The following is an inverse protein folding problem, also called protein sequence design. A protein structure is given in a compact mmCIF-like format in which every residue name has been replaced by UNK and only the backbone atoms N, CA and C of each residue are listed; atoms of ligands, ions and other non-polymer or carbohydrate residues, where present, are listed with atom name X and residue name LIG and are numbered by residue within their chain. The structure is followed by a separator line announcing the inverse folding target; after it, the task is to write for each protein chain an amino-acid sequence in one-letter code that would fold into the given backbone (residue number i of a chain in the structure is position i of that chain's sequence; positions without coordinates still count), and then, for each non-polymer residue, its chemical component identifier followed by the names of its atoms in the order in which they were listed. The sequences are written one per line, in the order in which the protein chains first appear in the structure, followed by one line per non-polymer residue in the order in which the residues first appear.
data_IF_805151085635
#
_entry.id   IF_805151085635
#
_cell.length_a   1.000
_cell.length_b   1.000
_cell.length_c   1.000
_cell.angle_alpha   90.00
_cell.angle_beta   90.00
_cell.angle_gamma   90.00
#
_symmetry.space_group_name_H-M   'P 1'
#
loop_
_entity.id
_entity.type
_entity.pdbx_description
1 polymer ?
#
# COMPACT_ATOMS: atom_id res chain seq x y z
N UNK A 1 39.50 -35.60 -12.80
CA UNK A 1 39.46 -34.50 -13.11
C UNK A 1 38.58 -33.98 -14.00
N UNK A 2 37.56 -32.94 -13.52
CA UNK A 2 36.16 -32.86 -14.46
C UNK A 2 36.66 -32.37 -15.88
N UNK A 3 36.42 -33.44 -16.60
CA UNK A 3 37.01 -32.80 -17.92
C UNK A 3 35.94 -31.80 -19.00
N UNK A 4 35.35 -31.31 -18.14
CA UNK A 4 34.51 -30.38 -18.85
C UNK A 4 34.55 -28.93 -18.35
N UNK A 5 35.53 -28.60 -16.89
CA UNK A 5 35.95 -27.73 -16.38
C UNK A 5 37.36 -27.64 -16.24
N UNK A 6 37.99 -27.10 -17.41
CA UNK A 6 39.27 -27.91 -17.75
C UNK A 6 40.39 -26.66 -16.97
N UNK A 7 40.02 -25.77 -16.49
CA UNK A 7 40.40 -24.39 -15.85
C UNK A 7 40.19 -24.38 -14.16
N UNK A 8 39.60 -25.14 -13.74
CA UNK A 8 39.13 -25.48 -12.89
C UNK A 8 38.44 -23.96 -12.41
N UNK A 9 37.62 -23.39 -13.05
CA UNK A 9 37.27 -22.23 -13.06
C UNK A 9 36.36 -22.32 -11.94
N UNK A 10 35.67 -21.23 -10.53
CA UNK A 10 34.74 -20.98 -10.01
C UNK A 10 34.18 -19.79 -9.51
N UNK A 11 32.56 -19.72 -10.33
CA UNK A 11 32.37 -18.30 -10.07
C UNK A 11 30.92 -18.72 -9.02
N UNK A 12 30.74 -16.98 -8.54
CA UNK A 12 29.96 -17.29 -7.22
C UNK A 12 28.64 -16.26 -7.82
N UNK A 13 27.48 -17.18 -8.04
CA UNK A 13 26.15 -16.22 -7.84
C UNK A 13 25.42 -15.91 -6.57
N UNK A 14 25.00 -14.79 -6.15
CA UNK A 14 24.25 -14.56 -5.12
C UNK A 14 22.84 -14.58 -6.32
N UNK A 15 21.67 -15.57 -5.49
CA UNK A 15 20.33 -15.49 -5.89
C UNK A 15 19.47 -15.14 -4.69
N UNK A 16 19.19 -13.65 -5.09
CA UNK A 16 17.84 -13.26 -4.42
C UNK A 16 16.38 -14.29 -4.26
N UNK A 17 15.56 -14.66 -3.19
CA UNK A 17 14.59 -15.45 -3.94
C UNK A 17 13.69 -14.52 -3.31
N UNK A 18 12.91 -13.60 -3.42
CA UNK A 18 11.71 -12.55 -3.25
C UNK A 18 10.56 -13.89 -2.79
N UNK A 19 10.27 -14.22 -1.85
CA UNK A 19 8.54 -14.57 -2.14
C UNK A 19 7.80 -13.88 -2.35
N UNK A 20 6.83 -13.88 -3.20
CA UNK A 20 5.76 -13.02 -3.32
C UNK A 20 4.61 -13.84 -2.83
N UNK A 21 4.27 -13.77 -1.66
CA UNK A 21 3.19 -14.19 -1.50
C UNK A 21 2.15 -13.70 -2.18
N UNK A 22 1.56 -15.28 -2.61
CA UNK A 22 0.25 -15.20 -3.50
C UNK A 22 -1.42 -14.90 -2.46
N UNK A 23 -1.43 -14.09 -1.81
CA UNK A 23 -2.53 -13.02 -1.19
C UNK A 23 -3.20 -12.20 -2.52
N UNK A 24 -3.94 -13.03 -3.09
CA UNK A 24 -4.55 -12.88 -4.13
C UNK A 24 -5.00 -10.92 -4.11
N UNK A 25 -4.21 -10.40 -4.48
CA UNK A 25 -5.13 -8.79 -4.99
C UNK A 25 -3.49 -7.94 -4.54
N UNK A 26 -2.71 -7.98 -5.66
CA UNK A 26 -1.17 -7.25 -6.11
C UNK A 26 -1.60 -6.91 -7.31
N UNK A 27 -2.29 -5.92 -7.53
CA UNK A 27 -2.22 -4.82 -8.65
C UNK A 27 -1.92 -3.07 -7.45
N UNK A 28 -0.91 -3.43 -7.23
CA UNK A 28 -0.75 -1.49 -6.71
C UNK A 28 0.67 -1.55 -7.73
N UNK A 29 1.30 -0.62 -8.26
CA UNK A 29 1.86 -0.13 -9.07
C UNK A 29 3.64 -0.43 -8.12
N UNK A 30 4.34 -1.47 -8.50
CA UNK A 30 5.55 -1.35 -7.98
C UNK A 30 6.36 -0.44 -8.19
N UNK A 31 6.73 0.23 -6.73
CA UNK A 31 7.59 1.19 -7.23
C UNK A 31 9.07 1.02 -8.31
N UNK A 32 9.24 1.25 -9.27
CA UNK A 32 10.79 1.28 -10.12
C UNK A 32 12.14 1.93 -9.21
N UNK A 33 12.48 1.39 -8.36
CA UNK A 33 13.68 1.81 -7.64
C UNK A 33 14.06 2.51 -8.57
N UNK A 34 14.44 3.56 -9.08
CA UNK A 34 15.83 4.19 -10.06
C UNK A 34 16.35 5.20 -8.71
N UNK A 35 17.78 5.24 -8.67
CA UNK A 35 18.64 5.34 -7.54
C UNK A 35 18.67 6.60 -7.83
N UNK A 36 18.69 7.71 -9.32
CA UNK A 36 18.46 8.66 -9.20
C UNK A 36 17.15 9.74 -9.58
N UNK A 37 16.04 9.21 -8.99
CA UNK A 37 14.95 9.89 -8.62
C UNK A 37 14.75 10.57 -7.12
N UNK A 38 15.26 11.92 -7.39
CA UNK A 38 15.32 12.89 -6.26
C UNK A 38 14.26 12.26 -5.72
N UNK A 39 13.92 12.49 -3.89
CA UNK A 39 13.21 12.34 -2.85
C UNK A 39 12.37 13.48 -2.77
N UNK A 40 11.49 14.29 -3.37
CA UNK A 40 10.62 14.88 -3.94
C UNK A 40 9.26 14.26 -4.63
N UNK A 41 9.24 13.60 -4.59
CA UNK A 41 7.99 12.70 -5.84
C UNK A 41 7.08 11.60 -5.40
N UNK A 42 7.44 11.18 -3.78
CA UNK A 42 7.02 10.16 -3.00
C UNK A 42 5.36 10.98 -2.31
N UNK A 43 4.75 11.82 -3.55
CA UNK A 43 3.42 12.00 -3.04
C UNK A 43 3.02 11.02 -2.66
N UNK A 44 2.77 11.05 -1.53
CA UNK A 44 2.05 9.86 -0.07
C UNK A 44 1.03 9.54 -1.10
N UNK A 45 0.26 8.29 -0.75
CA UNK A 45 -0.79 8.38 -1.08
C UNK A 45 -1.97 8.85 -0.41
N UNK A 46 -1.23 9.17 1.22
CA UNK A 46 -2.23 9.97 1.62
C UNK A 46 -2.13 11.57 1.38
N UNK A 47 -1.22 12.22 1.00
CA UNK A 47 -1.69 13.62 0.36
C UNK A 47 -2.19 14.02 -1.04
N UNK A 48 -2.55 12.09 -1.51
CA UNK A 48 -3.29 12.28 -2.70
C UNK A 48 -4.82 13.22 -2.74
N UNK A 49 -5.23 14.26 -3.16
CA UNK A 49 -6.45 14.37 -3.35
C UNK A 49 -7.77 13.78 -3.36
N UNK A 50 -7.27 12.95 -4.09
CA UNK A 50 -8.43 11.45 -4.30
C UNK A 50 -8.75 10.72 -3.54
N UNK A 51 -7.68 10.73 -2.06
CA UNK A 51 -8.05 10.11 -1.15
C UNK A 51 -9.03 10.46 -0.03
N UNK A 52 -8.85 11.66 -0.28
CA UNK A 52 -9.54 12.75 0.65
C UNK A 52 -10.92 13.02 0.19
N UNK A 53 -10.94 12.94 -1.09
CA UNK A 53 -12.35 13.35 -2.08
C UNK A 53 -13.16 11.82 -1.71
N UNK A 54 -12.59 10.75 -1.58
CA UNK A 54 -13.39 9.61 -2.15
C UNK A 54 -13.67 8.72 -0.27
N UNK A 55 -12.92 9.08 0.46
CA UNK A 55 -13.22 8.63 2.08
C UNK A 55 -13.68 9.75 2.76
N UNK A 56 -14.09 9.21 3.73
CA UNK A 56 -14.43 9.90 5.22
C UNK A 56 -13.45 11.34 5.64
N UNK A 57 -13.01 12.43 5.73
CA UNK A 57 -12.18 13.32 6.36
C UNK A 57 -11.69 12.89 7.64
N UNK A 58 -12.48 12.22 8.82
CA UNK A 58 -11.69 11.48 9.93
C UNK A 58 -11.06 10.56 9.25
N UNK A 59 -11.42 9.43 8.81
CA UNK A 59 -10.37 8.16 8.29
C UNK A 59 -9.17 8.67 7.68
N UNK A 60 -9.52 9.59 6.75
CA UNK A 60 -8.19 10.24 6.23
C UNK A 60 -7.20 10.60 7.32
N UNK A 61 -7.75 11.57 8.68
CA UNK A 61 -6.66 12.13 9.47
C UNK A 61 -6.20 11.07 10.27
N UNK A 62 -7.19 9.73 10.51
CA UNK A 62 -6.29 8.52 11.40
C UNK A 62 -5.31 7.98 10.63
N UNK A 63 -5.24 7.89 9.17
CA UNK A 63 -4.09 7.26 8.52
C UNK A 63 -3.31 8.35 8.35
N UNK A 64 -3.41 9.22 7.95
CA UNK A 64 -2.00 10.58 7.91
C UNK A 64 -1.37 10.31 8.94
N UNK A 65 -1.80 10.60 9.99
CA UNK A 65 -1.15 10.20 11.92
C UNK A 65 -0.45 9.20 12.26
N UNK A 66 -0.74 7.39 10.92
CA UNK A 66 -0.05 6.70 11.39
C UNK A 66 0.67 6.66 10.36
N UNK A 67 0.90 7.30 8.81
CA UNK A 67 1.96 7.16 7.87
C UNK A 67 3.31 8.05 8.59
N UNK A 68 2.71 9.00 9.54
CA UNK A 68 3.63 9.71 10.48
C UNK A 68 4.43 9.05 11.19
N UNK A 69 4.01 8.14 11.82
CA UNK A 69 4.53 7.28 13.06
C UNK A 69 5.34 5.91 12.25
N UNK A 70 5.09 5.65 11.22
CA UNK A 70 5.44 5.13 10.37
C UNK A 70 6.77 5.18 10.29
N UNK A 71 7.06 6.52 9.46
CA UNK A 71 7.78 7.54 9.02
C UNK A 71 9.12 7.68 10.24
N UNK A 72 8.06 7.62 11.40
CA UNK A 72 9.63 7.90 12.74
C UNK A 72 9.99 6.37 13.01
N UNK A 73 8.80 5.34 12.97
CA UNK A 73 9.83 4.10 12.84
C UNK A 73 10.61 3.52 12.07
N UNK A 74 10.71 4.09 10.99
CA UNK A 74 11.64 3.85 9.73
C UNK A 74 13.06 4.38 9.99
N UNK A 75 12.49 5.81 10.53
CA UNK A 75 13.56 6.34 10.33
C UNK A 75 15.07 6.12 12.27
N UNK A 76 14.04 5.47 13.27
CA UNK A 76 14.17 5.03 14.02
C UNK A 76 14.77 3.25 13.91
N UNK A 77 15.39 2.89 12.59
CA UNK A 77 15.38 1.71 12.20
C UNK A 77 14.54 0.37 12.76
N UNK A 78 13.33 0.68 13.31
CA UNK A 78 12.33 -0.19 13.67
C UNK A 78 11.27 -1.00 13.09
N UNK A 79 11.61 -1.55 11.88
CA UNK A 79 10.90 -2.26 10.64
C UNK A 79 10.11 -3.09 11.03
N UNK A 80 10.23 -3.84 12.26
CA UNK A 80 8.67 -4.61 12.88
C UNK A 80 7.96 -4.10 13.08
N UNK A 81 7.92 -2.70 13.65
CA UNK A 81 7.03 -1.74 14.18
C UNK A 81 6.59 -0.70 12.93
N UNK A 82 7.18 -0.17 12.42
CA UNK A 82 6.90 0.05 10.83
C UNK A 82 5.86 -0.36 9.90
N UNK A 83 6.13 -2.11 9.67
CA UNK A 83 5.74 -3.19 8.57
C UNK A 83 4.07 -3.25 9.86
N UNK A 84 3.94 -3.11 11.06
CA UNK A 84 2.12 -2.90 11.98
C UNK A 84 1.71 -1.98 11.44
N UNK A 85 2.49 -0.84 11.17
CA UNK A 85 1.88 0.56 10.84
C UNK A 85 1.16 0.28 9.08
N UNK A 86 2.32 -0.05 8.25
CA UNK A 86 2.00 -0.58 6.89
C UNK A 86 0.75 -1.31 7.05
N UNK A 87 0.40 -2.37 7.49
CA UNK A 87 -1.00 -3.18 7.73
C UNK A 87 -1.69 -2.54 8.21
N UNK A 88 -1.78 -2.08 9.47
CA UNK A 88 -2.89 -1.06 10.37
C UNK A 88 -3.41 -0.45 9.03
N UNK A 89 -2.61 0.82 8.17
CA UNK A 89 -3.05 1.82 7.20
C UNK A 89 -3.97 0.94 6.22
N UNK A 90 -3.57 -0.35 5.54
CA UNK A 90 -4.38 -1.29 4.44
C UNK A 90 -5.31 -1.42 4.90
N UNK A 91 -5.37 -1.76 6.15
CA UNK A 91 -6.55 -2.17 6.72
C UNK A 91 -8.15 -1.41 6.97
N UNK A 92 -7.43 -0.17 7.51
CA UNK A 92 -8.37 0.73 7.73
C UNK A 92 -8.71 1.38 5.99
N UNK A 93 -7.76 1.59 5.21
CA UNK A 93 -8.33 2.04 3.92
C UNK A 93 -9.37 0.96 3.20
N UNK A 94 -9.18 -0.58 3.16
CA UNK A 94 -10.35 -1.61 2.79
C UNK A 94 -11.16 -1.14 3.41
N UNK A 95 -11.63 -1.11 5.09
CA UNK A 95 -12.64 -0.54 6.09
C UNK A 95 -13.31 0.64 5.46
N UNK A 96 -12.45 2.10 5.34
CA UNK A 96 -13.34 3.26 4.59
C UNK A 96 -13.74 2.81 3.35
N UNK A 97 -13.17 2.14 2.32
CA UNK A 97 -13.84 1.72 1.27
C UNK A 97 -15.09 1.01 1.24
N UNK A 98 -15.54 0.40 2.00
CA UNK A 98 -16.47 -0.80 2.37
C UNK A 98 -17.40 0.43 2.81
N UNK A 99 -17.04 1.16 3.90
CA UNK A 99 -17.95 2.16 4.36
C UNK A 99 -18.50 3.27 3.58
N UNK A 100 -17.63 3.80 2.60
CA UNK A 100 -18.32 4.70 1.18
C UNK A 100 -19.24 3.96 0.64
N UNK A 101 -19.09 2.39 -0.12
CA UNK A 101 -19.56 1.81 -0.91
C UNK A 101 -21.24 1.69 0.45
N UNK A 102 -21.13 1.03 1.21
CA UNK A 102 -22.19 1.82 2.23
C UNK A 102 -23.29 2.99 2.57
N UNK A 103 -22.52 3.81 2.44
CA UNK A 103 -23.18 4.99 2.18
C UNK A 103 -23.61 5.72 0.67
N UNK A 104 -22.93 5.23 -0.38
CA UNK A 104 -23.63 5.51 -1.25
C UNK A 104 -25.33 4.19 -1.64
N UNK A 105 -24.63 2.85 -1.14
CA UNK A 105 -26.00 2.90 -1.45
C UNK A 105 -27.19 3.02 -0.60
N UNK A 106 -27.46 3.72 0.70
CA UNK A 106 -28.01 3.90 1.36
C UNK A 106 -28.59 5.07 0.62
N UNK A 107 -28.10 6.17 0.01
CA UNK A 107 -28.36 7.68 -0.92
C UNK A 107 -29.04 7.16 -1.86
N UNK A 108 -28.86 6.09 -2.51
CA UNK A 108 -29.42 5.43 -3.33
C UNK A 108 -30.81 4.63 -2.96
N UNK A 109 -30.64 4.03 -2.16
CA UNK A 109 -32.03 3.44 -1.55
C UNK A 109 -32.94 4.89 -1.33
N UNK A 110 -32.78 5.77 -0.48
CA UNK A 110 -33.52 7.02 -0.21
C UNK A 110 -33.93 7.71 -1.51
N UNK A 111 -32.95 7.77 -2.56
CA UNK A 111 -33.61 8.18 -3.72
C UNK A 111 -35.01 7.47 -4.80
N UNK A 112 -34.39 6.35 -4.41
CA UNK A 112 -35.17 5.06 -5.45
C UNK A 112 -36.77 5.25 -4.42
N UNK A 113 -36.77 5.17 -2.99
CA UNK A 113 -37.48 5.25 -2.41
C UNK A 113 -38.58 6.72 -2.40
N UNK A 114 -37.79 7.51 -2.47
CA UNK A 114 -38.71 8.89 -2.60
C UNK A 114 -39.34 9.11 -3.98
N UNK A 115 -38.61 8.39 -5.27
CA UNK A 115 -39.45 8.39 -6.07
C UNK A 115 -40.20 7.37 -6.57
N UNK A 116 -40.56 6.30 -6.12
CA UNK A 116 -41.44 5.37 -5.96
C UNK A 116 -43.07 5.63 -5.20
N UNK A 117 -42.90 7.03 -4.25
CA UNK A 117 -43.92 7.26 -3.34
C UNK A 117 -44.34 8.49 -4.10
N UNK A 118 -44.19 9.02 -4.94
CA UNK A 118 -44.71 10.21 -5.68
C UNK A 118 -45.09 9.85 -7.35
#
# INVERSE_FOLDING_TARGET
TNRYNAHNQVSIIAINLLGIDNDASLENHDDQFDPNSNRSDQISIVDDLAFAMYQDPEIAAIIKNLEKKKQQHVHDENFDQARKFKQAIQELINIGERLARYEVEKRQAIEVCFHNIF
#
